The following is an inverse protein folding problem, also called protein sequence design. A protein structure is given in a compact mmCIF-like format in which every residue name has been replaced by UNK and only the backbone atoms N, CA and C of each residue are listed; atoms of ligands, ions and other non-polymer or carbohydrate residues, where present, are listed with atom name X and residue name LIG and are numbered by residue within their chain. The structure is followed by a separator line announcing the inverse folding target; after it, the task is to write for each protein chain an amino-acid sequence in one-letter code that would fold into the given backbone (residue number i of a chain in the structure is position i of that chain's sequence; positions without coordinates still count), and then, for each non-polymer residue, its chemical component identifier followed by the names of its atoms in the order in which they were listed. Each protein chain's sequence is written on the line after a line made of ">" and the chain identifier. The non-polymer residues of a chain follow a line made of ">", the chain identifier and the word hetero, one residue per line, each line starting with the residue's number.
data_IF_647792887418
#
_entry.id   IF_647792887418
#
_cell.length_a   1.000
_cell.length_b   1.000
_cell.length_c   1.000
_cell.angle_alpha   90.00
_cell.angle_beta   90.00
_cell.angle_gamma   90.00
#
_symmetry.space_group_name_H-M   'P 1'
#
loop_
_entity.id
_entity.type
_entity.pdbx_description
1 polymer ?
#
# COMPACT_ATOMS: atom_id res chain seq x y z
N UNK A 1 27.82 -11.02 0.29
CA UNK A 1 27.39 -10.60 -0.84
C UNK A 1 26.64 -10.93 -2.03
N UNK A 2 25.35 -10.96 -2.50
CA UNK A 2 24.69 -11.44 -3.44
C UNK A 2 24.95 -10.03 -4.34
N UNK A 3 25.64 -10.21 -5.26
CA UNK A 3 25.86 -9.70 -6.91
C UNK A 3 24.68 -9.83 -7.25
N UNK A 4 24.37 -8.62 -7.73
CA UNK A 4 23.41 -8.38 -8.82
C UNK A 4 23.20 -8.98 -10.16
N UNK A 5 22.66 -9.24 -10.67
CA UNK A 5 22.99 -9.93 -12.24
C UNK A 5 23.33 -8.44 -13.04
N UNK A 6 24.63 -8.75 -13.52
CA UNK A 6 25.38 -8.32 -14.83
C UNK A 6 24.50 -7.15 -15.80
N UNK A 7 24.70 -6.41 -15.86
CA UNK A 7 23.83 -5.12 -17.25
C UNK A 7 23.79 -6.40 -18.42
N UNK A 8 24.84 -7.48 -18.73
CA UNK A 8 24.52 -8.30 -19.85
C UNK A 8 24.16 -9.50 -19.36
N UNK A 9 23.98 -9.84 -18.66
CA UNK A 9 22.58 -10.72 -17.99
C UNK A 9 21.45 -10.25 -18.20
N UNK A 10 21.11 -9.34 -17.28
CA UNK A 10 19.38 -8.81 -17.85
C UNK A 10 19.30 -8.27 -19.16
N UNK A 11 20.06 -8.07 -20.40
CA UNK A 11 19.76 -7.80 -21.61
C UNK A 11 19.66 -9.24 -21.90
N UNK A 12 20.17 -10.37 -21.48
CA UNK A 12 20.06 -11.81 -22.18
C UNK A 12 18.65 -12.56 -21.74
N UNK A 13 18.66 -11.97 -19.93
CA UNK A 13 16.95 -11.90 -19.78
C UNK A 13 15.75 -11.12 -20.51
N UNK A 14 16.20 -10.17 -20.71
CA UNK A 14 15.17 -9.68 -21.99
C UNK A 14 14.92 -9.73 -23.34
N UNK A 15 16.06 -10.74 -24.02
CA UNK A 15 16.11 -11.33 -25.18
C UNK A 15 15.38 -12.14 -25.23
N UNK A 16 14.91 -13.21 -24.38
CA UNK A 16 14.79 -14.06 -24.46
C UNK A 16 13.50 -14.64 -22.82
N UNK A 17 12.52 -14.02 -22.88
CA UNK A 17 11.91 -13.90 -22.06
C UNK A 17 11.09 -15.34 -22.20
N UNK A 18 11.20 -16.51 -21.62
CA UNK A 18 10.72 -17.75 -21.13
C UNK A 18 9.13 -17.50 -21.48
N UNK A 19 8.69 -17.95 -22.50
CA UNK A 19 7.28 -17.84 -22.50
C UNK A 19 6.48 -18.71 -21.16
N UNK A 20 6.14 -17.93 -20.49
CA UNK A 20 5.92 -18.43 -19.46
C UNK A 20 4.31 -19.17 -19.71
N UNK A 21 3.74 -20.17 -19.09
CA UNK A 21 2.27 -20.53 -18.65
C UNK A 21 1.00 -20.01 -18.72
N UNK A 22 1.60 -18.60 -18.56
CA UNK A 22 0.72 -17.49 -18.36
C UNK A 22 0.37 -16.91 -20.14
N UNK A 23 1.16 -16.44 -20.47
CA UNK A 23 1.24 -15.91 -21.86
C UNK A 23 0.63 -17.11 -22.87
N UNK A 24 1.22 -18.26 -22.55
CA UNK A 24 0.30 -19.36 -23.80
C UNK A 24 -1.20 -19.54 -23.20
N UNK A 25 -1.93 -19.37 -21.96
CA UNK A 25 -3.25 -18.78 -21.58
C UNK A 25 -3.59 -17.60 -22.11
N UNK A 26 -2.85 -16.65 -22.40
CA UNK A 26 -3.26 -15.17 -22.66
C UNK A 26 -3.27 -15.36 -23.85
N UNK A 27 -2.46 -15.89 -24.76
CA UNK A 27 -2.67 -16.14 -26.09
C UNK A 27 -3.42 -16.84 -26.58
N UNK A 28 -3.83 -17.94 -25.54
CA UNK A 28 -5.50 -18.72 -25.98
C UNK A 28 -6.82 -18.02 -26.03
N UNK A 29 -6.82 -17.24 -24.46
CA UNK A 29 -8.19 -16.34 -24.05
C UNK A 29 -8.42 -15.01 -25.03
N UNK A 30 -6.96 -14.29 -25.71
CA UNK A 30 -7.10 -12.89 -25.99
C UNK A 30 -6.00 -12.92 -27.10
N UNK A 31 -6.42 -13.29 -28.59
CA UNK A 31 -5.15 -13.89 -29.51
C UNK A 31 -5.40 -12.18 -30.00
N UNK A 32 -6.32 -11.16 -30.48
CA UNK A 32 -6.53 -10.49 -31.31
C UNK A 32 -5.16 -9.06 -30.15
N UNK A 33 -5.36 -9.02 -28.78
CA UNK A 33 -5.01 -7.89 -28.20
C UNK A 33 -3.37 -8.95 -27.70
N UNK A 34 -3.60 -9.95 -27.75
CA UNK A 34 -1.72 -10.78 -27.94
C UNK A 34 -0.94 -10.24 -28.86
N UNK A 35 -1.45 -10.29 -30.37
CA UNK A 35 -0.67 -9.50 -31.41
C UNK A 35 -0.44 -8.00 -31.57
N UNK A 36 -1.13 -7.49 -30.92
CA UNK A 36 -1.34 -5.66 -30.26
C UNK A 36 -0.54 -5.91 -30.04
N UNK A 37 0.10 -6.37 -28.38
CA UNK A 37 1.42 -6.79 -27.45
C UNK A 37 2.32 -7.31 -28.30
N UNK A 38 2.28 -7.70 -29.20
CA UNK A 38 3.53 -8.32 -29.84
C UNK A 38 3.99 -7.27 -30.48
N UNK A 39 3.41 -6.66 -31.52
CA UNK A 39 3.63 -5.55 -32.41
C UNK A 39 4.42 -4.36 -31.52
N UNK A 40 3.49 -4.11 -30.25
CA UNK A 40 4.29 -2.96 -29.32
C UNK A 40 5.90 -2.99 -28.92
N UNK A 41 5.79 -4.58 -28.26
CA UNK A 41 7.24 -5.16 -27.95
C UNK A 41 8.47 -5.23 -28.85
N UNK A 42 7.65 -5.06 -30.21
CA UNK A 42 8.72 -5.54 -31.26
C UNK A 42 9.37 -3.97 -31.58
N UNK A 43 8.23 -3.25 -31.88
CA UNK A 43 8.36 -1.41 -31.91
C UNK A 43 9.42 -1.23 -30.52
N UNK A 44 8.83 -1.49 -29.30
CA UNK A 44 10.22 -1.24 -28.36
C UNK A 44 11.39 -1.82 -28.70
N UNK A 45 11.59 -2.65 -29.06
CA UNK A 45 13.16 -3.33 -29.47
C UNK A 45 13.74 -2.49 -30.23
N UNK A 46 13.03 -2.33 -31.67
CA UNK A 46 13.49 -1.38 -32.48
C UNK A 46 14.16 -0.49 -32.15
N UNK A 47 13.35 0.48 -31.13
CA UNK A 47 13.30 1.70 -30.74
C UNK A 47 14.89 1.43 -29.62
N UNK A 48 14.60 0.66 -28.73
CA UNK A 48 16.13 0.72 -27.82
C UNK A 48 17.16 0.49 -28.51
N UNK A 49 17.59 -0.20 -30.07
CA UNK A 49 18.60 -0.75 -30.68
C UNK A 49 18.69 0.81 -31.69
N UNK A 50 17.77 2.16 -32.18
CA UNK A 50 18.42 2.94 -32.53
C UNK A 50 18.26 3.74 -31.41
N UNK A 51 17.77 3.54 -29.93
CA UNK A 51 18.90 4.69 -29.41
C UNK A 51 20.24 4.01 -28.96
N UNK A 52 20.39 2.28 -28.89
CA UNK A 52 21.94 1.93 -28.90
C UNK A 52 22.92 2.64 -29.73
N UNK A 53 22.39 2.48 -30.87
CA UNK A 53 23.10 3.06 -32.25
C UNK A 53 23.64 4.30 -32.05
N UNK A 54 22.50 5.36 -31.42
CA UNK A 54 22.93 6.53 -31.25
C UNK A 54 23.48 7.16 -30.33
N UNK A 55 23.75 6.34 -29.15
CA UNK A 55 25.02 6.14 -28.29
C UNK A 55 26.07 6.14 -28.55
N UNK A 56 26.42 4.96 -29.52
CA UNK A 56 27.78 4.70 -29.83
C UNK A 56 28.14 5.28 -31.03
N UNK A 57 27.32 6.44 -31.81
CA UNK A 57 27.46 7.49 -32.88
C UNK A 57 28.06 8.91 -31.86
N UNK A 58 27.33 8.98 -30.60
CA UNK A 58 27.78 10.06 -29.75
C UNK A 58 29.14 9.73 -29.04
N UNK A 59 29.57 8.26 -28.36
CA UNK A 59 30.62 7.72 -28.29
C UNK A 59 31.74 8.05 -28.80
N UNK A 60 31.57 7.60 -30.57
CA UNK A 60 32.32 7.55 -31.29
C UNK A 60 33.03 9.47 -31.98
N UNK A 61 32.20 10.53 -31.85
CA UNK A 61 32.34 11.67 -31.45
C UNK A 61 32.91 12.58 -30.76
N UNK A 62 33.13 11.76 -29.27
CA UNK A 62 34.17 11.95 -27.85
C UNK A 62 35.21 12.21 -27.96
N UNK A 63 35.79 10.87 -28.50
CA UNK A 63 36.91 10.74 -28.88
C UNK A 63 37.88 11.82 -29.36
N UNK A 64 37.60 12.94 -30.06
CA UNK A 64 38.28 13.71 -30.37
C UNK A 64 38.88 14.59 -30.00
N UNK A 65 38.12 15.42 -29.02
CA UNK A 65 38.49 16.52 -28.04
C UNK A 65 38.29 16.76 -26.87
N UNK A 66 39.28 16.26 -26.00
CA UNK A 66 39.44 16.36 -24.26
C UNK A 66 40.60 17.80 -23.87
N UNK A 67 39.51 18.64 -23.67
CA UNK A 67 40.74 19.61 -23.05
C UNK A 67 39.81 20.89 -22.12
N UNK A 68 39.70 20.97 -20.91
CA UNK A 68 39.34 21.64 -19.72
C UNK A 68 37.98 22.04 -19.08
N UNK A 69 37.70 21.51 -18.17
CA UNK A 69 37.04 22.17 -16.87
C UNK A 69 35.44 23.02 -18.08
N UNK A 70 34.31 22.23 -17.17
CA UNK A 70 33.51 23.13 -16.64
C UNK A 70 32.45 21.75 -16.10
N UNK A 71 32.01 22.09 -14.92
CA UNK A 71 31.32 21.05 -14.39
C UNK A 71 29.42 22.02 -14.98
N UNK A 72 28.08 21.39 -14.68
CA UNK A 72 26.94 21.62 -15.29
C UNK A 72 26.60 21.75 -16.59
N UNK A 73 25.49 21.33 -16.67
CA UNK A 73 24.93 20.82 -17.92
C UNK A 73 25.24 19.65 -18.88
N UNK A 74 24.95 18.49 -18.37
CA UNK A 74 24.71 17.45 -19.67
C UNK A 74 23.55 16.19 -18.72
N UNK A 75 22.62 16.70 -18.52
CA UNK A 75 20.65 15.94 -18.14
C UNK A 75 20.02 16.78 -18.92
N UNK A 76 20.32 16.42 -20.41
CA UNK A 76 18.97 16.54 -21.37
C UNK A 76 18.93 15.25 -22.44
N UNK A 77 17.73 14.52 -22.74
CA UNK A 77 17.07 14.15 -23.85
C UNK A 77 17.76 12.80 -23.56
N UNK A 78 16.57 12.25 -23.08
CA UNK A 78 15.46 11.56 -24.07
C UNK A 78 14.03 11.49 -23.22
N UNK A 79 13.06 12.46 -23.50
CA UNK A 79 11.62 12.27 -22.65
C UNK A 79 11.14 10.58 -23.50
N UNK A 80 10.57 10.10 -22.45
CA UNK A 80 10.46 8.90 -22.77
C UNK A 80 8.77 9.20 -23.77
N UNK A 81 8.17 8.52 -25.03
CA UNK A 81 7.21 9.11 -25.16
C UNK A 81 5.90 8.67 -23.94
N UNK A 82 5.58 7.39 -23.10
CA UNK A 82 4.96 8.03 -21.75
C UNK A 82 5.30 9.66 -21.27
N UNK A 83 6.71 9.87 -20.85
CA UNK A 83 6.13 11.02 -20.34
C UNK A 83 5.46 12.20 -21.09
N UNK A 84 5.63 12.35 -22.61
CA UNK A 84 5.38 13.39 -23.01
C UNK A 84 3.61 12.80 -23.51
N UNK A 85 3.28 11.67 -23.61
CA UNK A 85 1.77 10.99 -23.31
C UNK A 85 1.43 11.63 -21.88
N UNK A 86 2.07 11.40 -20.71
CA UNK A 86 1.50 11.82 -19.61
C UNK A 86 1.34 13.31 -19.45
N UNK A 87 2.21 14.13 -19.98
CA UNK A 87 2.68 15.51 -20.01
C UNK A 87 1.28 16.36 -20.96
N UNK A 88 0.96 15.80 -22.12
CA UNK A 88 -0.03 16.13 -22.69
C UNK A 88 -1.48 15.80 -21.89
N UNK A 89 -1.15 14.55 -21.36
CA UNK A 89 -2.94 14.22 -20.93
C UNK A 89 -3.08 14.75 -19.14
N UNK A 90 -2.48 14.81 -18.60
CA UNK A 90 -2.39 15.42 -17.27
C UNK A 90 -1.91 16.93 -17.18
N UNK A 91 -0.90 17.50 -17.72
CA UNK A 91 -0.34 18.70 -17.75
C UNK A 91 1.09 18.63 -16.78
N UNK A 92 0.39 18.77 -15.39
CA UNK A 92 1.74 18.74 -14.42
C UNK A 92 1.94 17.32 -13.55
N UNK A 93 3.15 16.38 -14.16
CA UNK A 93 3.55 15.36 -13.84
C UNK A 93 4.59 15.58 -12.54
N UNK A 94 4.19 16.73 -11.53
CA UNK A 94 5.44 17.04 -10.49
C UNK A 94 5.05 16.29 -9.27
N UNK A 95 5.42 16.32 -8.07
CA UNK A 95 5.55 15.83 -7.05
C UNK A 95 4.25 16.01 -6.02
N UNK A 96 3.42 17.26 -6.39
CA UNK A 96 1.68 17.19 -6.03
C UNK A 96 1.10 15.82 -6.72
N UNK A 97 1.44 15.15 -7.89
CA UNK A 97 0.65 13.54 -8.29
C UNK A 97 1.25 12.64 -7.37
N UNK A 98 2.13 12.57 -6.76
CA UNK A 98 2.71 11.33 -5.89
C UNK A 98 2.07 11.68 -4.34
N UNK A 99 1.35 12.40 -4.06
CA UNK A 99 1.25 13.20 -3.09
C UNK A 99 -0.30 12.23 -2.70
N UNK A 100 -1.44 12.44 -3.43
CA UNK A 100 -2.40 11.61 -3.27
C UNK A 100 -2.56 9.98 -2.90
N UNK A 101 -1.90 9.05 -4.26
CA UNK A 101 -1.47 7.96 -3.44
C UNK A 101 -0.31 7.74 -2.12
N UNK A 102 0.24 8.73 -1.74
CA UNK A 102 1.23 8.66 -0.67
C UNK A 102 0.20 8.50 0.41
N UNK A 103 -0.50 9.50 0.72
CA UNK A 103 -1.42 10.10 1.49
C UNK A 103 -2.99 8.84 1.90
N UNK A 104 -3.08 8.16 1.02
CA UNK A 104 -4.03 7.55 0.83
C UNK A 104 -3.74 5.93 1.39
N UNK A 105 -2.13 5.64 1.15
CA UNK A 105 -2.01 4.30 1.93
C UNK A 105 -1.83 4.62 3.34
N UNK A 106 -1.31 5.73 3.80
CA UNK A 106 -1.21 6.58 5.23
C UNK A 106 -2.39 6.38 6.03
N UNK A 107 -3.55 7.18 5.36
CA UNK A 107 -4.36 7.08 6.35
C UNK A 107 -5.46 5.91 6.15
N UNK A 108 -5.52 5.08 4.89
CA UNK A 108 -6.33 3.91 4.72
C UNK A 108 -5.40 2.59 6.18
N UNK A 109 -4.23 2.45 5.98
CA UNK A 109 -3.35 1.80 6.70
C UNK A 109 -3.43 2.18 8.09
N UNK A 110 -3.55 2.84 8.69
CA UNK A 110 -3.51 3.39 10.05
C UNK A 110 -4.62 3.36 10.48
N UNK A 111 -5.69 3.34 9.99
CA UNK A 111 -7.14 2.51 10.36
C UNK A 111 -7.19 1.12 10.76
N UNK A 112 -6.70 0.62 9.15
CA UNK A 112 -6.93 -0.95 9.90
C UNK A 112 -5.75 -1.61 10.15
N UNK A 113 -4.58 -1.32 10.25
CA UNK A 113 -3.60 -1.43 10.99
C UNK A 113 -4.28 -1.41 12.77
N UNK A 114 -4.49 -0.25 12.94
CA UNK A 114 -4.99 0.03 14.82
C UNK A 114 -6.63 -0.96 14.75
N UNK A 115 -6.94 -1.15 14.33
CA UNK A 115 -8.76 -1.87 14.20
C UNK A 115 -8.78 -3.45 13.66
N UNK A 116 -7.55 -3.93 13.28
CA UNK A 116 -7.56 -5.34 13.02
C UNK A 116 -5.85 -6.10 13.46
N UNK A 117 -5.95 -6.69 14.27
CA UNK A 117 -6.93 -7.90 14.82
C UNK A 117 -7.04 -7.30 15.86
N UNK A 118 -7.29 -6.18 16.68
CA UNK A 118 -7.40 -5.78 17.91
C UNK A 118 -8.55 -5.51 18.44
N UNK A 119 -9.66 -4.43 17.63
CA UNK A 119 -10.34 -4.24 17.64
C UNK A 119 -11.70 -4.71 17.42
N UNK A 120 -11.68 -4.84 15.68
CA UNK A 120 -12.60 -5.84 14.81
C UNK A 120 -11.57 -7.42 14.23
N UNK A 121 -11.91 -8.17 14.81
CA UNK A 121 -13.19 -8.76 15.23
C UNK A 121 -13.36 -8.96 17.00
N UNK A 122 -11.73 -9.64 17.44
CA UNK A 122 -11.85 -9.60 18.60
C UNK A 122 -12.26 -8.76 19.56
N UNK A 123 -12.48 -7.45 19.76
CA UNK A 123 -12.48 -6.40 20.31
C UNK A 123 -14.24 -6.50 21.08
N UNK A 124 -15.62 -6.99 19.76
CA UNK A 124 -16.82 -6.67 19.81
C UNK A 124 -16.95 -7.81 19.57
N UNK A 125 -16.09 -9.23 19.05
CA UNK A 125 -17.16 -10.60 19.12
C UNK A 125 -16.67 -11.61 19.64
N UNK A 126 -17.14 -12.67 20.15
CA UNK A 126 -16.74 -13.65 20.91
C UNK A 126 -15.54 -14.44 19.54
N UNK A 127 -14.86 -15.24 20.47
CA UNK A 127 -13.54 -15.32 19.64
C UNK A 127 -14.63 -17.23 18.76
N UNK A 128 -15.15 -17.66 18.82
CA UNK A 128 -15.46 -18.67 18.04
C UNK A 128 -16.26 -17.86 16.91
N UNK A 129 -16.79 -16.70 17.03
CA UNK A 129 -17.87 -16.04 15.83
C UNK A 129 -16.85 -15.49 14.66
N UNK A 130 -15.79 -15.09 15.51
CA UNK A 130 -14.54 -14.45 14.54
C UNK A 130 -13.92 -15.42 13.87
N UNK A 131 -13.89 -16.52 13.46
CA UNK A 131 -12.98 -17.55 13.11
C UNK A 131 -13.55 -17.18 11.57
N UNK A 132 -14.62 -17.70 11.00
CA UNK A 132 -16.03 -17.11 9.80
C UNK A 132 -15.25 -16.08 9.31
N UNK A 133 -14.63 -15.14 10.17
CA UNK A 133 -14.63 -13.54 9.35
C UNK A 133 -13.12 -13.40 8.95
N UNK A 134 -12.39 -14.12 9.85
CA UNK A 134 -11.02 -14.14 9.63
C UNK A 134 -10.56 -14.98 8.16
N UNK A 135 -11.48 -16.56 8.40
CA UNK A 135 -11.56 -16.86 7.30
C UNK A 135 -11.88 -16.71 5.85
N UNK A 136 -12.72 -15.33 5.73
CA UNK A 136 -13.19 -14.24 4.78
C UNK A 136 -12.67 -13.17 4.34
N UNK A 137 -11.42 -12.68 5.48
CA UNK A 137 -10.48 -11.33 5.44
C UNK A 137 -9.66 -11.32 3.85
N UNK A 138 -8.96 -12.62 3.76
CA UNK A 138 -7.84 -12.75 2.40
C UNK A 138 -8.63 -12.66 1.39
N UNK A 139 -10.31 -13.07 1.23
CA UNK A 139 -10.48 -13.26 -0.23
C UNK A 139 -11.23 -11.57 -0.58
N UNK A 140 -11.27 -10.75 0.60
CA UNK A 140 -11.62 -9.31 0.41
C UNK A 140 -10.50 -8.52 0.31
N UNK A 141 -10.16 -8.99 0.88
CA UNK A 141 -8.51 -8.28 0.65
C UNK A 141 -7.96 -8.00 -0.91
N UNK A 142 -8.09 -9.55 -1.17
CA UNK A 142 -7.51 -9.70 -2.34
C UNK A 142 -8.38 -9.11 -3.82
N UNK A 143 -9.91 -8.63 -3.73
CA UNK A 143 -10.71 -8.02 -4.68
C UNK A 143 -9.55 -7.06 -5.24
N UNK A 144 -9.37 -6.61 -4.11
CA UNK A 144 -8.93 -5.16 -4.86
C UNK A 144 -7.55 -5.10 -5.82
N UNK A 145 -6.36 -5.72 -5.56
CA UNK A 145 -5.12 -5.95 -6.10
C UNK A 145 -5.70 -6.83 -7.22
N UNK A 146 -6.47 -7.96 -7.27
CA UNK A 146 -6.85 -8.60 -8.23
C UNK A 146 -7.83 -7.28 -9.50
N UNK A 147 -8.75 -6.82 -9.61
CA UNK A 147 -9.31 -5.37 -9.82
C UNK A 147 -8.17 -4.63 -10.81
N UNK A 148 -7.35 -4.57 -9.80
CA UNK A 148 -6.38 -3.52 -10.19
C UNK A 148 -5.48 -3.89 -11.46
N UNK A 149 -4.78 -5.36 -10.91
CA UNK A 149 -4.56 -5.86 -11.87
C UNK A 149 -4.59 -6.43 -13.49
N UNK A 150 -6.18 -6.91 -13.27
CA UNK A 150 -6.99 -6.75 -14.50
C UNK A 150 -6.71 -5.18 -15.30
N UNK A 151 -7.20 -4.50 -14.43
CA UNK A 151 -7.52 -3.03 -14.53
C UNK A 151 -6.02 -2.11 -15.48
N UNK A 152 -4.87 -2.28 -14.87
CA UNK A 152 -3.83 -2.44 -15.63
C UNK A 152 -3.36 -2.83 -16.69
N UNK A 153 -3.60 -4.43 -16.61
CA UNK A 153 -2.81 -5.04 -18.16
C UNK A 153 -3.78 -4.97 -19.11
N UNK A 154 -5.14 -4.52 -18.90
CA UNK A 154 -6.22 -3.96 -19.76
C UNK A 154 -6.27 -2.97 -20.12
N UNK A 155 -5.78 -2.31 -19.53
CA UNK A 155 -6.89 -1.00 -20.15
C UNK A 155 -5.52 0.34 -19.92
N UNK A 156 -5.22 1.14 -20.88
CA UNK A 156 -3.85 2.10 -20.96
C UNK A 156 -4.54 3.33 -19.86
N UNK A 157 -5.30 3.30 -19.15
CA UNK A 157 -5.76 4.49 -18.17
C UNK A 157 -4.45 4.59 -17.12
N UNK A 158 -4.07 3.24 -16.70
CA UNK A 158 -3.14 3.56 -15.65
C UNK A 158 -1.80 3.79 -15.66
N UNK A 159 -1.77 4.51 -17.21
CA UNK A 159 -0.31 5.19 -17.59
C UNK A 159 0.41 6.57 -16.20
N UNK A 160 -0.89 7.12 -15.83
CA UNK A 160 -0.67 8.37 -15.12
C UNK A 160 -1.63 8.56 -14.04
N UNK A 161 -1.02 9.46 -13.23
CA UNK A 161 -2.29 9.54 -12.02
C UNK A 161 -3.20 10.25 -12.37
N UNK A 162 -4.61 10.81 -12.24
CA UNK A 162 -5.57 11.17 -12.80
C UNK A 162 -6.48 11.64 -11.66
N UNK A 163 -7.42 12.26 -12.41
CA UNK A 163 -8.34 12.26 -10.60
C UNK A 163 -9.37 11.09 -10.81
N UNK A 164 -9.75 10.50 -11.43
CA UNK A 164 -10.38 9.29 -11.70
C UNK A 164 -9.54 8.47 -10.51
N UNK A 165 -8.59 8.31 -10.17
CA UNK A 165 -7.91 7.67 -9.26
C UNK A 165 -7.84 8.23 -7.49
N UNK A 166 -7.92 9.81 -7.82
CA UNK A 166 -8.82 10.31 -6.40
C UNK A 166 -10.35 9.83 -5.96
N UNK A 167 -11.08 9.16 -6.76
CA UNK A 167 -11.85 9.02 -6.57
C UNK A 167 -12.49 7.31 -5.16
N UNK A 168 -11.42 6.88 -5.32
CA UNK A 168 -10.89 5.86 -4.86
C UNK A 168 -10.76 6.04 -3.47
N UNK A 169 -10.33 7.42 -2.48
CA UNK A 169 -10.76 8.32 -1.33
C UNK A 169 -12.00 8.09 -1.24
N UNK A 170 -13.45 7.40 -1.79
CA UNK A 170 -14.26 7.50 -1.45
C UNK A 170 -14.53 5.86 -0.63
N UNK A 171 -13.47 5.10 -0.67
CA UNK A 171 -13.84 4.05 0.08
C UNK A 171 -12.74 3.77 1.24
N UNK A 172 -12.37 5.43 1.96
CA UNK A 172 -11.77 5.78 2.97
C UNK A 172 -12.75 6.41 3.70
N UNK A 173 -14.10 6.57 3.28
CA UNK A 173 -15.39 7.07 4.38
C UNK A 173 -15.90 5.85 5.00
N UNK A 174 -15.97 4.89 4.55
CA UNK A 174 -16.37 3.54 5.70
C UNK A 174 -15.46 3.71 7.13
N UNK A 175 -13.85 3.97 6.47
CA UNK A 175 -13.05 3.25 7.74
C UNK A 175 -13.19 4.42 9.07
N UNK A 176 -12.98 5.69 9.03
CA UNK A 176 -13.19 6.13 10.23
C UNK A 176 -15.21 6.12 10.99
N UNK A 177 -15.78 5.81 9.88
CA UNK A 177 -17.52 5.19 10.46
C UNK A 177 -17.17 3.91 11.21
N UNK A 178 -17.02 2.72 10.78
CA UNK A 178 -16.77 1.79 11.27
C UNK A 178 -15.74 1.88 12.93
N UNK A 179 -14.57 2.60 12.50
CA UNK A 179 -13.43 3.01 13.52
C UNK A 179 -14.57 4.13 14.77
N UNK A 180 -15.23 4.84 14.46
CA UNK A 180 -16.32 5.42 16.03
C UNK A 180 -17.52 4.27 16.14
N UNK A 181 -17.96 3.59 15.33
CA UNK A 181 -19.03 2.59 15.54
C UNK A 181 -18.09 1.50 16.31
N UNK A 182 -17.17 1.26 16.35
CA UNK A 182 -16.74 -0.28 17.01
C UNK A 182 -15.92 0.71 18.55
N UNK A 183 -15.45 1.78 18.34
CA UNK A 183 -15.31 2.72 20.14
C UNK A 183 -16.17 2.79 20.39
N UNK A 184 -17.34 3.00 20.02
CA UNK A 184 -18.95 3.15 20.52
C UNK A 184 -19.32 2.20 21.18
N UNK A 185 -19.33 1.00 20.84
CA UNK A 185 -19.78 -0.62 20.88
C UNK A 185 -18.99 -0.60 22.02
N UNK A 186 -17.46 -0.28 22.17
CA UNK A 186 -16.62 -1.19 23.02
C UNK A 186 -16.88 0.00 24.46
N UNK A 187 -17.17 1.25 24.33
CA UNK A 187 -17.31 2.43 25.74
C UNK A 187 -17.88 2.83 26.09
N UNK A 188 -19.28 2.72 25.34
CA UNK A 188 -20.74 2.93 24.73
C UNK A 188 -21.88 1.81 25.64
N UNK A 189 -22.42 2.29 26.34
CA UNK A 189 -23.92 1.36 26.38
C UNK A 189 -24.82 1.70 25.20
N UNK A 190 -25.15 2.52 24.32
CA UNK A 190 -26.46 2.87 24.05
C UNK A 190 -26.70 1.65 23.22
N UNK A 191 -28.27 1.77 22.98
CA UNK A 191 -28.98 1.12 22.05
C UNK A 191 -28.43 0.36 21.18
N UNK A 192 -27.62 1.55 19.95
CA UNK A 192 -26.80 1.14 18.59
C UNK A 192 -25.86 0.49 19.17
N UNK A 193 -24.99 0.62 19.76
CA UNK A 193 -23.55 0.15 20.26
C UNK A 193 -24.17 -1.91 20.81
N UNK A 194 -25.12 -1.61 21.11
CA UNK A 194 -25.71 -3.11 22.33
C UNK A 194 -25.74 -3.89 21.01
N UNK A 195 -26.46 -3.00 19.83
CA UNK A 195 -27.16 -3.99 18.64
C UNK A 195 -25.59 -4.20 17.79
N UNK A 196 -24.50 -3.83 17.64
CA UNK A 196 -23.61 -4.59 17.28
C UNK A 196 -22.34 -5.35 17.90
N UNK A 197 -22.44 -5.29 19.41
CA UNK A 197 -21.70 -5.81 19.94
C UNK A 197 -21.96 -7.74 20.03
N UNK A 198 -21.40 -8.84 19.78
CA UNK A 198 -21.78 -10.06 19.75
C UNK A 198 -22.49 -10.67 18.90
N UNK A 199 -22.98 -9.75 18.00
CA UNK A 199 -23.51 -9.71 16.33
C UNK A 199 -22.74 -9.75 15.21
N UNK A 200 -22.63 -11.07 15.07
CA UNK A 200 -21.91 -11.79 14.15
C UNK A 200 -22.00 -11.33 12.24
N UNK A 201 -22.56 -11.55 11.89
CA UNK A 201 -23.42 -10.21 10.55
C UNK A 201 -22.83 -8.82 10.61
N UNK A 202 -22.80 -8.24 11.50
CA UNK A 202 -22.82 -6.90 11.94
C UNK A 202 -21.62 -6.54 11.88
N UNK A 203 -20.33 -7.41 12.71
CA UNK A 203 -19.17 -7.27 12.89
C UNK A 203 -18.52 -8.21 11.90
N UNK A 204 -18.87 -8.66 11.02
CA UNK A 204 -18.68 -9.15 9.44
C UNK A 204 -18.65 -8.19 8.50
N UNK A 205 -19.93 -7.54 8.43
CA UNK A 205 -20.29 -6.66 7.68
C UNK A 205 -19.01 -5.68 7.90
N UNK A 206 -18.75 -4.80 8.84
CA UNK A 206 -17.72 -3.57 9.69
C UNK A 206 -16.01 -4.02 8.95
N UNK A 207 -15.79 -5.45 9.25
CA UNK A 207 -14.47 -5.70 8.79
C UNK A 207 -14.95 -5.84 7.73
N UNK A 208 -15.08 -6.71 6.88
CA UNK A 208 -15.44 -6.91 5.60
C UNK A 208 -14.91 -5.73 4.56
N UNK A 209 -15.56 -4.84 5.10
CA UNK A 209 -15.83 -3.66 4.37
C UNK A 209 -14.61 -3.11 4.87
N UNK A 210 -13.99 -2.91 5.98
CA UNK A 210 -12.71 -2.25 6.33
C UNK A 210 -11.85 -3.56 5.11
N UNK A 211 -12.16 -4.18 5.22
CA UNK A 211 -10.37 -5.40 4.43
C UNK A 211 -10.58 -5.11 3.25
N UNK A 212 -11.82 -4.47 2.37
CA UNK A 212 -12.27 -4.50 1.05
C UNK A 212 -11.58 -2.48 0.76
N UNK A 213 -11.91 -1.98 1.19
CA UNK A 213 -11.31 -0.34 1.64
C UNK A 213 -9.98 -0.27 1.31
N UNK A 214 -9.44 -1.29 2.78
CA UNK A 214 -8.15 -1.46 2.89
C UNK A 214 -7.19 -2.26 1.82
N UNK A 215 -7.78 -3.06 0.91
CA UNK A 215 -7.16 -3.92 -0.19
C UNK A 215 -7.70 -3.29 -1.50
N UNK A 216 -8.38 -2.52 -1.73
CA UNK A 216 -8.03 -1.40 -2.32
C UNK A 216 -7.13 -0.20 -2.78
N UNK A 217 -7.33 0.29 -1.82
CA UNK A 217 -6.38 1.54 -1.92
C UNK A 217 -5.14 1.24 -1.55
N UNK A 218 -5.09 0.19 -0.65
CA UNK A 218 -2.78 -0.48 -0.55
C UNK A 218 -2.63 -0.54 -1.92
N UNK A 219 -3.06 -1.15 -2.31
CA UNK A 219 -1.86 -1.30 -4.12
C UNK A 219 -2.00 -0.32 -4.99
N UNK A 220 -3.06 0.57 -4.49
CA UNK A 220 -3.74 1.57 -5.92
C UNK A 220 -2.28 2.74 -5.66
N UNK A 221 -2.01 2.67 -4.26
CA UNK A 221 -1.09 3.44 -3.80
C UNK A 221 0.35 3.40 -4.07
N UNK A 222 0.70 2.11 -4.16
CA UNK A 222 1.84 0.96 -4.45
C UNK A 222 2.30 1.18 -5.83
N UNK A 223 0.75 1.24 -6.98
CA UNK A 223 1.07 1.18 -8.14
C UNK A 223 1.30 2.23 -9.10
N UNK A 224 0.26 3.99 -8.09
CA UNK A 224 0.50 4.93 -8.39
C UNK A 224 2.27 5.37 -8.13
N UNK A 225 2.45 5.40 -7.19
CA UNK A 225 3.56 5.81 -6.90
C UNK A 225 4.94 4.65 -7.62
N UNK A 226 4.59 3.66 -7.86
CA UNK A 226 5.66 2.92 -8.79
C UNK A 226 6.02 3.63 -10.20
N UNK A 227 4.45 4.12 -10.51
CA UNK A 227 4.59 4.23 -11.98
C UNK A 227 4.83 5.84 -11.82
N UNK A 228 5.24 6.65 -10.70
CA UNK A 228 5.57 7.76 -10.51
C UNK A 228 6.76 7.72 -11.20
N UNK A 229 7.37 6.74 -10.36
CA UNK A 229 9.49 6.74 -10.11
C UNK A 229 9.33 6.13 -11.88
N UNK A 230 8.63 4.94 -12.45
CA UNK A 230 9.15 4.39 -13.97
C UNK A 230 9.34 5.12 -14.92
N UNK A 231 8.07 6.68 -14.91
CA UNK A 231 8.58 7.69 -15.59
C UNK A 231 9.53 8.82 -15.84
N UNK A 232 10.50 8.58 -15.05
CA UNK A 232 12.01 9.34 -14.20
C UNK A 232 11.39 10.14 -13.85
N UNK A 233 10.44 10.59 -13.36
CA UNK A 233 10.34 12.16 -12.42
C UNK A 233 11.66 12.18 -11.39
N UNK A 234 11.73 13.34 -11.51
CA UNK A 234 13.05 13.40 -10.43
C UNK A 234 12.76 13.22 -8.96
N UNK A 235 14.04 12.10 -8.41
CA UNK A 235 13.92 11.22 -7.12
C UNK A 235 12.86 10.26 -7.06
N UNK A 236 12.07 10.05 -8.45
CA UNK A 236 10.36 9.10 -7.85
C UNK A 236 11.04 7.79 -7.45
N UNK A 237 12.23 7.08 -7.46
CA UNK A 237 12.32 5.93 -6.88
C UNK A 237 13.18 6.21 -5.66
N UNK A 238 13.63 7.29 -5.63
CA UNK A 238 13.74 7.78 -3.51
C UNK A 238 12.55 8.01 -3.05
N UNK A 239 11.42 8.32 -3.56
CA UNK A 239 10.18 9.21 -3.08
C UNK A 239 9.25 7.60 -2.84
N UNK A 240 9.82 6.61 -3.98
CA UNK A 240 8.68 5.18 -3.56
C UNK A 240 9.47 4.47 -2.35
N UNK A 241 10.98 4.62 -2.20
CA UNK A 241 11.85 3.87 -1.16
C UNK A 241 11.24 4.44 -0.06
N UNK A 242 11.24 5.77 -0.23
CA UNK A 242 10.70 6.84 1.12
C UNK A 242 9.20 6.29 1.75
N UNK A 243 8.36 6.15 0.36
CA UNK A 243 7.18 5.62 0.83
C UNK A 243 6.96 3.98 1.61
N UNK A 244 7.69 3.23 1.52
CA UNK A 244 8.06 2.05 1.62
C UNK A 244 8.49 1.82 2.79
N UNK A 245 9.73 2.50 3.09
CA UNK A 245 10.07 2.68 4.22
C UNK A 245 8.99 3.45 5.53
N UNK A 246 8.67 4.47 5.11
CA UNK A 246 7.53 5.25 5.96
C UNK A 246 6.25 4.10 6.08
N UNK A 247 5.53 3.48 5.47
CA UNK A 247 4.60 2.78 5.66
C UNK A 247 4.60 1.53 6.62
N UNK A 248 5.92 0.71 5.94
CA UNK A 248 6.53 -0.18 7.17
C UNK A 248 6.33 0.37 8.71
N UNK A 249 6.77 1.68 8.40
CA UNK A 249 6.94 2.57 9.79
C UNK A 249 5.97 2.98 10.38
N UNK A 250 4.57 2.98 9.36
CA UNK A 250 3.64 3.65 10.25
C UNK A 250 2.69 1.94 10.36
N UNK A 251 2.60 1.57 9.81
CA UNK A 251 2.59 -0.16 10.02
C UNK A 251 2.27 -0.68 11.69
N UNK A 252 4.02 -0.96 11.96
CA UNK A 252 4.60 -0.66 13.02
C UNK A 252 4.43 -0.13 14.08
N UNK A 253 3.79 1.04 14.43
CA UNK A 253 3.58 2.26 15.46
C UNK A 253 2.10 2.19 15.24
N UNK A 254 1.02 1.89 14.14
CA UNK A 254 -0.14 1.79 14.54
C UNK A 254 -0.41 0.50 15.30
N UNK A 255 0.35 -0.67 14.82
CA UNK A 255 -0.08 -1.79 15.22
C UNK A 255 0.55 -1.98 16.76
N UNK A 256 0.95 -1.22 16.87
CA UNK A 256 1.94 -1.17 18.54
C UNK A 256 0.70 -0.53 19.18
N UNK A 257 0.29 0.80 19.11
CA UNK A 257 -0.69 1.60 19.69
C UNK A 257 -2.10 0.39 19.66
N UNK A 258 -2.24 -0.10 18.56
CA UNK A 258 -3.26 -1.03 18.35
C UNK A 258 -3.54 -1.93 20.31
N UNK A 259 -1.73 -2.89 20.22
CA UNK A 259 -1.40 -3.44 21.33
C UNK A 259 -1.85 -2.49 22.26
N UNK A 260 -1.26 -1.57 23.01
CA UNK A 260 -1.21 -0.76 24.21
C UNK A 260 -3.20 -0.52 24.35
N UNK A 261 -3.35 0.08 23.24
CA UNK A 261 -4.86 -0.12 23.64
C UNK A 261 -5.78 -0.86 24.27
N UNK A 262 -5.56 -2.11 23.34
CA UNK A 262 -6.23 -3.32 23.97
C UNK A 262 -6.08 -3.90 24.81
N UNK A 263 -4.72 -3.56 25.69
CA UNK A 263 -4.50 -4.01 26.93
C UNK A 263 -4.76 -3.15 28.47
N UNK A 264 -4.64 -1.42 27.38
CA UNK A 264 -4.92 -0.77 28.55
C UNK A 264 -6.95 -1.24 28.79
N UNK A 265 -7.47 -1.66 27.77
CA UNK A 265 -9.08 -1.48 27.77
C UNK A 265 -9.35 -2.94 28.46
N UNK A 266 -8.55 -4.17 28.30
CA UNK A 266 -8.56 -5.28 29.61
C UNK A 266 -8.28 -5.22 30.30
N UNK A 267 -7.33 -4.27 31.28
CA UNK A 267 -7.24 -3.97 32.06
C UNK A 267 -8.19 -3.54 33.09
N UNK A 268 -8.97 -2.24 32.03
CA UNK A 268 -9.90 -2.12 33.10
C UNK A 268 -11.34 -2.75 33.24
N UNK A 269 -11.19 -3.80 32.51
CA UNK A 269 -12.53 -4.69 32.60
C UNK A 269 -13.15 -4.38 31.12
N UNK A 270 -12.73 -3.73 30.03
CA UNK A 270 -13.85 -4.05 29.13
C UNK A 270 -13.60 -5.14 28.21
N UNK A 271 -13.77 -6.01 28.55
CA UNK A 271 -13.76 -7.27 27.58
C UNK A 271 -15.15 -8.25 27.45
N UNK A 272 -15.44 -9.21 26.31
CA UNK A 272 -16.38 -10.24 26.24
C UNK A 272 -16.25 -11.40 27.05
N UNK A 273 -17.15 -11.73 28.06
CA UNK A 273 -18.71 -11.42 27.19
C UNK A 273 -19.44 -10.30 27.73
N UNK A 274 -19.00 -10.34 29.66
CA UNK A 274 -19.46 -8.91 30.14
C UNK A 274 -18.88 -7.98 30.13
N UNK A 275 -18.97 -6.62 29.90
CA UNK A 275 -18.22 -5.56 30.44
C UNK A 275 -18.51 -4.92 31.66
N UNK A 276 -17.64 -5.41 32.36
CA UNK A 276 -17.75 -4.59 33.86
C UNK A 276 -16.57 -4.35 34.00
N UNK A 277 -15.99 -2.88 34.06
CA UNK A 277 -15.08 -1.61 34.40
C UNK A 277 -15.05 -2.11 35.83
N UNK A 278 -13.73 -2.28 35.87
CA UNK A 278 -13.27 -2.35 36.79
C UNK A 278 -13.38 -1.06 38.11
N UNK A 279 -13.12 0.21 37.63
CA UNK A 279 -13.01 1.64 37.96
C UNK A 279 -14.15 2.53 37.61
N UNK A 280 -15.05 2.76 38.41
CA UNK A 280 -16.07 3.93 37.97
C UNK A 280 -15.35 5.51 37.90
N UNK A 281 -14.85 5.76 36.07
CA UNK A 281 -14.23 7.36 36.31
C UNK A 281 -15.67 8.26 35.42
N UNK A 282 -15.63 9.42 35.45
CA UNK A 282 -16.23 10.58 35.16
C UNK A 282 -15.33 10.18 33.06
N UNK A 283 -16.52 10.53 32.07
CA UNK A 283 -16.39 10.14 30.80
C UNK A 283 -14.62 10.77 30.39
N UNK A 284 -14.32 11.81 30.62
CA UNK A 284 -13.57 12.78 30.47
C UNK A 284 -12.09 12.08 30.64
N UNK A 285 -12.24 12.12 31.83
CA UNK A 285 -11.31 11.26 32.69
C UNK A 285 -11.00 9.68 32.10
N UNK A 286 -11.84 9.24 31.90
CA UNK A 286 -12.20 7.98 31.56
C UNK A 286 -11.30 8.17 30.02
N UNK A 287 -11.64 8.59 29.26
CA UNK A 287 -11.01 9.15 27.84
C UNK A 287 -9.50 9.69 27.92
N UNK A 288 -9.16 10.54 28.83
CA UNK A 288 -7.81 11.46 28.93
C UNK A 288 -6.96 9.91 29.19
N UNK A 289 -7.63 9.10 30.54
CA UNK A 289 -6.69 7.88 30.84
C UNK A 289 -6.60 6.68 29.86
N UNK A 290 -7.62 6.37 29.41
CA UNK A 290 -7.33 5.32 28.26
C UNK A 290 -5.99 5.84 27.17
N UNK A 291 -6.26 7.24 26.78
CA UNK A 291 -5.32 7.96 26.00
C UNK A 291 -3.55 8.04 26.66
N UNK A 292 -3.91 7.99 27.52
CA UNK A 292 -2.47 8.18 28.52
C UNK A 292 -1.60 6.79 28.76
N UNK A 293 -2.90 6.06 28.97
CA UNK A 293 -2.10 4.61 29.31
C UNK A 293 -1.85 3.84 27.77
N UNK A 294 -2.67 4.01 27.04
CA UNK A 294 -2.58 3.47 25.73
C UNK A 294 -0.96 3.83 25.06
N UNK A 295 -0.59 4.69 24.99
CA UNK A 295 0.31 5.36 24.64
C UNK A 295 2.36 4.75 25.60
N UNK A 296 1.59 4.68 26.71
CA UNK A 296 1.94 4.46 27.97
C UNK A 296 2.91 2.99 27.94
N UNK A 297 1.89 1.74 27.69
CA UNK A 297 2.01 0.56 27.10
C UNK A 297 2.53 0.37 26.39
N UNK A 298 2.04 1.11 25.33
CA UNK A 298 2.87 1.08 23.59
C UNK A 298 4.39 1.55 23.88
N UNK A 299 4.84 2.17 24.27
CA UNK A 299 6.23 2.66 24.56
C UNK A 299 6.87 1.56 25.59
N UNK A 300 6.28 1.06 26.47
CA UNK A 300 6.79 -0.27 27.64
C UNK A 300 6.65 -1.44 26.57
N UNK A 301 5.90 -1.57 25.67
CA UNK A 301 6.07 -2.59 25.26
C UNK A 301 6.97 -2.71 23.86
N UNK A 302 7.24 -1.60 22.97
CA UNK A 302 7.89 -1.49 22.10
C UNK A 302 9.66 -1.51 22.63
N UNK A 303 9.88 -1.01 23.63
CA UNK A 303 10.96 -0.91 24.82
C UNK A 303 11.11 -2.66 25.15
N UNK A 304 10.18 -3.51 25.33
CA UNK A 304 10.61 -4.77 25.69
C UNK A 304 10.73 -5.50 24.53
N UNK A 305 10.31 -5.08 23.05
CA UNK A 305 10.83 -5.80 21.91
C UNK A 305 12.11 -5.71 21.66
N UNK A 306 12.88 -4.32 22.00
CA UNK A 306 14.26 -3.73 21.80
C UNK A 306 15.49 -4.21 22.87
N UNK A 307 14.80 -5.04 23.76
CA UNK A 307 15.98 -5.48 24.79
C UNK A 307 15.65 -7.17 24.76
N UNK A 308 14.93 -7.16 23.69
CA UNK A 308 14.30 -8.80 24.41
C UNK A 308 15.49 -9.76 23.13
N UNK A 309 16.45 -10.43 24.18
CA UNK A 309 17.19 -11.12 23.65
C UNK A 309 16.07 -12.88 23.34
N UNK A 310 16.34 -13.35 22.27
CA UNK A 310 15.73 -14.21 21.23
C UNK A 310 16.55 -15.46 21.95
N UNK A 311 17.74 -15.40 22.08
CA UNK A 311 18.16 -16.81 22.80
C UNK A 311 17.43 -17.12 23.82
N UNK A 312 16.82 -16.39 24.79
CA UNK A 312 16.19 -16.57 25.68
C UNK A 312 14.39 -16.93 25.73
N UNK A 313 13.99 -16.48 24.02
CA UNK A 313 13.04 -17.20 23.79
C UNK A 313 12.76 -18.32 23.23
N UNK A 314 13.47 -18.92 22.87
CA UNK A 314 13.56 -20.31 22.48
C UNK A 314 13.93 -21.06 23.16
#
# INVERSE_FOLDING_TARGET
>A
MITGPSAKQLVKIMKEPADSAIDLLFKKLFPEHYKELQERREKDKQAAKALEEKIKKEESQETVSNGSESQTQQEQSSETEREKYCRERVGNDGVGAAVSPALMYWATTTFNDFMFPSVLPYGILQRDKCHIINVLNPFFILIGPATLFVLDNFTDRFGCWTWYFDLFWLLFIPLPIIFTLAMKAIFTRSPSARRIINSQPRVACMTLAAMFSFGCNEPLSYMGLGKYAFRQNPGGFTLLGYHISSALFCRYISSKIAVGFSDTRLSLGYHLPKFRPNHRMSKRNLGWYIFRQTFKRTWQDAKGDIKLDIKKYL
#
